data_IF_550998915784
#
_entry.id   IF_550998915784
#
_cell.length_a   1.000
_cell.length_b   1.000
_cell.length_c   1.000
_cell.angle_alpha   90.00
_cell.angle_beta   90.00
_cell.angle_gamma   90.00
#
_symmetry.space_group_name_H-M   'P 1'
#
loop_
_entity.id
_entity.type
_entity.pdbx_description
1 polymer ?
#
# COMPACT_ATOMS: atom_id res chain seq x y z
N UNK A 1 12.04 22.45 -13.48
CA UNK A 1 12.50 21.94 -12.56
C UNK A 1 11.32 23.33 -12.26
N UNK A 2 10.21 22.36 -11.57
CA UNK A 2 9.13 23.18 -10.98
C UNK A 2 8.99 22.59 -9.19
N UNK A 3 9.54 24.02 -8.21
CA UNK A 3 9.25 23.87 -7.16
C UNK A 3 8.45 23.09 -6.58
N UNK A 4 7.88 22.42 -6.17
CA UNK A 4 6.41 21.74 -5.04
C UNK A 4 7.06 23.02 -3.80
N UNK A 5 5.77 23.93 -3.79
CA UNK A 5 5.85 24.81 -2.78
C UNK A 5 5.99 23.48 -1.30
N UNK A 6 6.76 23.18 -1.25
CA UNK A 6 6.48 21.93 0.55
C UNK A 6 6.41 23.34 1.38
N UNK A 7 4.74 23.08 2.06
CA UNK A 7 4.51 24.39 2.84
C UNK A 7 5.46 23.36 4.08
N UNK A 8 6.50 23.47 4.36
CA UNK A 8 7.44 22.96 5.62
C UNK A 8 6.40 23.12 7.18
N UNK A 9 5.41 23.12 7.38
CA UNK A 9 4.81 23.38 8.31
C UNK A 9 4.82 22.03 8.70
N UNK A 10 4.83 21.66 10.90
CA UNK A 10 4.88 20.31 11.26
C UNK A 10 3.24 20.21 11.05
N UNK A 11 2.50 19.62 10.21
CA UNK A 11 1.87 18.40 9.89
C UNK A 11 1.61 17.70 11.22
N UNK A 12 0.17 17.91 11.67
CA UNK A 12 -0.64 16.72 12.41
C UNK A 12 -1.61 16.06 11.65
N UNK A 13 -1.96 14.57 12.32
CA UNK A 13 -3.01 14.11 11.23
C UNK A 13 -4.54 14.58 11.85
N UNK A 14 -4.97 15.47 12.96
CA UNK A 14 -5.97 15.56 13.20
C UNK A 14 -7.26 14.61 13.21
N UNK A 15 -7.64 14.78 12.42
CA UNK A 15 -9.08 14.08 12.45
C UNK A 15 -8.82 12.77 11.84
N UNK A 16 -7.43 12.14 10.87
CA UNK A 16 -7.36 11.15 9.83
C UNK A 16 -7.06 10.39 10.79
N UNK A 17 -7.46 9.06 10.57
CA UNK A 17 -7.02 8.37 11.32
C UNK A 17 -7.19 6.70 10.27
N UNK A 18 -6.76 6.90 8.81
CA UNK A 18 -7.14 6.11 7.59
C UNK A 18 -5.51 4.43 7.99
N UNK A 19 -4.52 5.16 8.40
CA UNK A 19 -3.52 4.39 8.39
C UNK A 19 -3.77 3.29 10.05
N UNK A 20 -4.94 3.94 10.72
CA UNK A 20 -5.31 2.65 11.77
C UNK A 20 -6.13 1.50 11.36
N UNK A 21 -6.36 1.79 9.95
CA UNK A 21 -7.32 0.59 9.27
C UNK A 21 -6.86 -0.14 8.10
N UNK A 22 -5.82 0.63 7.63
CA UNK A 22 -5.15 0.35 6.45
C UNK A 22 -3.97 -0.81 6.74
N UNK A 23 -2.65 -0.18 7.50
CA UNK A 23 -1.82 -0.51 7.58
C UNK A 23 -2.32 -1.97 8.85
N UNK A 24 -1.44 -3.05 8.69
CA UNK A 24 -0.93 -4.03 9.64
C UNK A 24 -0.09 -3.35 10.79
N UNK A 25 -0.15 -3.74 12.04
CA UNK A 25 0.58 -3.79 12.96
C UNK A 25 0.17 -4.93 13.91
N UNK A 26 1.94 -5.49 14.00
CA UNK A 26 1.43 -6.75 14.63
C UNK A 26 2.19 -6.84 16.16
N UNK A 27 2.61 -5.70 16.62
CA UNK A 27 2.26 -5.74 17.95
C UNK A 27 0.85 -5.51 18.51
N UNK A 28 -0.28 -5.41 17.61
CA UNK A 28 -1.83 -5.33 18.00
C UNK A 28 -2.26 -6.20 17.49
N UNK A 29 -1.85 -7.20 16.67
CA UNK A 29 -2.44 -8.46 16.43
C UNK A 29 -3.08 -7.86 15.30
N UNK A 30 -2.78 -6.75 14.68
CA UNK A 30 -3.97 -6.26 13.71
C UNK A 30 -3.81 -6.44 12.24
N UNK A 31 -4.21 -7.31 11.44
CA UNK A 31 -3.82 -6.73 10.12
C UNK A 31 -4.27 -5.69 9.15
N UNK A 32 -4.02 -5.32 8.43
CA UNK A 32 -4.05 -4.91 7.19
C UNK A 32 -4.98 -4.70 6.19
N UNK A 33 -6.61 -3.81 6.27
CA UNK A 33 -7.84 -3.54 6.25
C UNK A 33 -8.70 -3.74 7.10
N UNK A 34 -8.13 -4.18 8.28
CA UNK A 34 -9.27 -4.11 9.96
C UNK A 34 -9.19 -2.91 10.59
N UNK A 35 -10.08 -2.43 10.84
CA UNK A 35 -10.19 -1.07 12.09
C UNK A 35 -9.75 -1.69 12.70
N UNK A 36 -8.41 -0.90 13.72
CA UNK A 36 -8.39 -1.23 15.01
C UNK A 36 -8.91 -0.54 15.40
N UNK A 37 -8.70 -1.51 16.85
CA UNK A 37 -9.97 -2.45 18.09
C UNK A 37 -9.95 -0.71 18.93
N UNK A 38 -8.63 -0.35 18.91
CA UNK A 38 -8.66 1.02 19.64
C UNK A 38 -8.72 2.57 18.74
N UNK A 39 -9.42 2.50 17.93
CA UNK A 39 -10.13 3.45 17.10
C UNK A 39 -11.35 4.01 17.60
N UNK A 40 -11.22 5.04 18.40
CA UNK A 40 -12.64 5.10 19.09
C UNK A 40 -13.63 5.44 18.76
N UNK A 41 -14.76 5.22 18.82
CA UNK A 41 -16.22 4.60 17.97
C UNK A 41 -16.88 5.99 18.21
N UNK A 42 -16.60 6.90 19.03
CA UNK A 42 -17.69 8.13 19.37
C UNK A 42 -17.16 9.53 19.62
N UNK A 43 -15.05 9.31 19.20
CA UNK A 43 -14.53 10.26 19.00
C UNK A 43 -13.41 9.91 17.86
N UNK A 44 -13.28 11.20 16.76
CA UNK A 44 -12.05 10.70 16.27
C UNK A 44 -10.54 10.19 16.45
N UNK A 45 -10.00 9.43 16.30
CA UNK A 45 -8.49 8.98 16.97
C UNK A 45 -8.16 8.13 17.70
N UNK A 46 -7.57 7.44 18.45
CA UNK A 46 -7.07 6.38 18.85
C UNK A 46 -7.05 6.46 20.41
N UNK A 47 -7.84 5.50 21.24
CA UNK A 47 -8.36 5.55 22.58
C UNK A 47 -7.21 5.67 23.69
N UNK A 48 -5.80 4.83 23.09
CA UNK A 48 -4.80 4.67 23.81
C UNK A 48 -3.51 5.62 23.31
N UNK A 49 -4.01 7.17 22.63
CA UNK A 49 -3.03 7.52 22.01
C UNK A 49 -1.73 7.42 22.47
N UNK A 50 -2.09 8.36 23.81
CA UNK A 50 -0.61 8.08 25.03
C UNK A 50 0.65 7.10 24.57
N UNK A 51 -0.41 6.01 24.92
CA UNK A 51 -0.10 4.19 25.46
C UNK A 51 0.20 3.10 24.46
N UNK A 52 0.16 4.16 22.88
CA UNK A 52 0.49 3.68 21.92
C UNK A 52 1.58 2.67 21.29
N UNK A 53 1.78 1.57 20.74
CA UNK A 53 2.64 0.90 20.28
C UNK A 53 4.07 1.95 19.63
N UNK A 54 5.32 1.01 20.19
CA UNK A 54 6.08 1.67 19.68
C UNK A 54 6.25 2.01 18.05
N UNK A 55 6.00 0.99 17.32
CA UNK A 55 5.30 1.04 15.53
C UNK A 55 4.54 2.25 15.31
N UNK A 56 3.60 2.12 16.26
CA UNK A 56 2.28 3.14 16.04
C UNK A 56 3.15 4.70 16.14
N UNK A 57 3.77 4.69 17.12
CA UNK A 57 4.17 6.61 17.67
C UNK A 57 5.58 6.52 16.07
N UNK A 58 6.14 5.63 15.48
CA UNK A 58 7.15 5.84 15.02
C UNK A 58 6.74 6.12 13.35
N UNK A 59 5.89 5.52 12.76
CA UNK A 59 4.92 5.67 11.87
C UNK A 59 4.47 7.48 11.56
N UNK A 60 5.23 7.36 9.99
CA UNK A 60 4.02 8.79 9.43
C UNK A 60 4.53 8.64 8.26
N UNK A 61 2.86 8.57 7.38
CA UNK A 61 2.69 8.86 5.68
C UNK A 61 3.05 9.96 5.23
N UNK A 62 3.16 9.40 4.30
CA UNK A 62 4.12 10.65 3.29
C UNK A 62 3.69 12.08 3.31
N UNK A 63 1.92 12.03 3.15
CA UNK A 63 1.30 13.50 3.90
C UNK A 63 2.04 13.60 5.24
N UNK A 64 1.90 13.28 5.90
CA UNK A 64 2.61 13.38 6.68
C UNK A 64 3.76 14.09 7.13
N UNK A 65 4.74 13.75 6.51
CA UNK A 65 6.15 13.60 6.07
C UNK A 65 6.06 15.15 5.38
N UNK A 66 5.03 15.74 4.37
CA UNK A 66 5.38 16.45 3.50
C UNK A 66 5.37 16.14 2.25
N UNK A 67 5.58 15.22 1.68
CA UNK A 67 5.59 14.61 0.51
C UNK A 67 4.56 14.72 -0.23
N UNK A 68 3.17 15.08 0.21
CA UNK A 68 2.04 15.54 -0.76
C UNK A 68 1.41 16.56 -0.39
N UNK A 69 0.46 16.96 -1.32
CA UNK A 69 0.31 18.65 -0.95
C UNK A 69 -1.07 18.46 0.46
N UNK A 70 -1.33 19.24 0.95
CA UNK A 70 -2.31 19.55 2.23
C UNK A 70 -3.84 18.80 1.89
N UNK A 71 -4.13 19.27 0.25
CA UNK A 71 -5.59 18.49 0.31
C UNK A 71 -5.58 17.17 -0.42
N UNK A 72 -4.29 16.33 -0.40
CA UNK A 72 -3.95 14.80 -0.53
C UNK A 72 -4.06 14.41 0.76
N UNK A 73 -4.58 14.35 1.93
CA UNK A 73 -4.73 13.84 3.52
C UNK A 73 -5.43 12.39 3.52
N UNK A 74 -4.76 11.26 3.68
CA UNK A 74 -5.24 10.08 3.34
C UNK A 74 -6.44 9.89 3.40
N UNK A 75 -7.19 9.92 4.35
CA UNK A 75 -8.74 10.07 4.58
C UNK A 75 -9.38 10.93 3.67
N UNK A 76 -8.94 11.85 3.00
CA UNK A 76 -9.65 12.63 1.57
C UNK A 76 -9.42 11.75 0.38
N UNK A 77 -8.34 10.67 0.00
CA UNK A 77 -7.75 9.67 -1.09
C UNK A 77 -8.37 8.85 -1.16
N UNK A 78 -8.53 8.65 0.27
CA UNK A 78 -9.16 7.03 0.59
C UNK A 78 -7.86 6.07 0.40
N UNK A 79 -6.51 6.18 0.48
CA UNK A 79 -5.43 5.37 0.19
C UNK A 79 -4.40 6.43 1.61
N UNK A 80 -3.61 5.15 1.86
CA UNK A 80 -2.19 5.63 2.63
C UNK A 80 -1.14 5.07 1.80
N UNK A 81 -0.15 6.52 1.38
CA UNK A 81 0.94 6.94 0.57
C UNK A 81 2.04 6.77 2.02
N UNK A 82 2.98 5.94 1.19
CA UNK A 82 4.47 5.65 2.28
C UNK A 82 5.38 5.49 0.56
N UNK A 83 6.76 5.93 1.26
CA UNK A 83 7.97 5.80 0.41
C UNK A 83 8.83 4.34 1.37
N UNK A 84 8.64 3.13 0.43
CA UNK A 84 9.22 2.29 0.83
C UNK A 84 10.80 1.33 0.40
N UNK A 85 11.32 1.92 1.71
CA UNK A 85 12.80 1.11 0.82
C UNK A 85 13.10 -0.52 0.86
N UNK A 86 13.62 -1.28 0.23
CA UNK A 86 13.37 -2.44 0.59
C UNK A 86 14.75 -2.89 -0.48
N UNK A 87 15.86 -3.30 0.68
CA UNK A 87 17.23 -2.97 -0.40
C UNK A 87 17.23 -1.92 -0.81
N UNK A 88 18.35 -2.12 -2.26
CA UNK A 88 18.61 -0.99 -3.04
C UNK A 88 17.52 -0.51 -3.46
N UNK A 89 15.93 -0.51 -3.92
CA UNK A 89 14.80 -0.42 -4.50
C UNK A 89 14.30 0.42 -3.35
N UNK A 90 14.03 1.64 -3.88
CA UNK A 90 12.97 2.51 -2.92
C UNK A 90 11.76 2.73 -4.15
N UNK A 91 10.81 3.03 -3.58
CA UNK A 91 9.45 2.86 -4.51
C UNK A 91 8.54 3.51 -3.23
N UNK A 92 7.13 3.98 -4.04
CA UNK A 92 6.19 4.66 -3.41
C UNK A 92 5.20 3.59 -3.39
N UNK A 93 4.76 3.61 -2.25
CA UNK A 93 3.54 1.98 -1.69
C UNK A 93 2.11 2.94 -1.67
N UNK A 94 1.11 3.02 -2.40
CA UNK A 94 -0.20 2.92 -2.58
C UNK A 94 -1.14 2.32 -2.35
N UNK A 95 -1.42 2.31 -0.72
CA UNK A 95 -2.77 1.26 -0.36
C UNK A 95 -3.99 1.50 -0.16
N UNK A 96 -4.94 1.44 -1.24
CA UNK A 96 -6.22 1.68 -1.19
C UNK A 96 -7.35 1.20 0.03
N UNK A 97 -8.02 2.02 0.79
CA UNK A 97 -8.76 1.56 2.29
C UNK A 97 -9.59 0.01 1.31
N UNK A 98 -10.33 0.35 0.02
CA UNK A 98 -11.18 -0.21 -0.78
C UNK A 98 -10.25 -0.55 -2.36
N UNK A 99 -10.51 -1.96 -2.35
CA UNK A 99 -10.45 -2.43 -4.25
C UNK A 99 -11.11 -1.17 -4.92
N UNK A 100 -10.31 -1.01 -5.91
CA UNK A 100 -10.70 0.11 -7.30
C UNK A 100 -10.47 1.78 -6.86
N UNK A 101 -10.44 2.25 -5.69
CA UNK A 101 -10.41 3.24 -5.43
C UNK A 101 -9.13 4.43 -6.52
N UNK A 102 -8.00 3.44 -6.88
CA UNK A 102 -6.82 3.87 -7.63
C UNK A 102 -7.10 4.14 -9.09
N UNK A 103 -8.37 3.17 -9.70
CA UNK A 103 -8.73 3.54 -10.68
C UNK A 103 -9.64 4.60 -11.01
N UNK A 104 -10.44 4.90 -9.39
CA UNK A 104 -11.77 5.42 -9.62
C UNK A 104 -11.11 7.05 -9.23
N UNK A 105 -9.87 7.20 -8.89
CA UNK A 105 -9.48 8.88 -8.42
C UNK A 105 -8.55 9.56 -9.68
N UNK A 106 -8.92 10.25 -10.30
CA UNK A 106 -7.65 11.18 -11.13
C UNK A 106 -6.52 11.36 -9.55
N UNK A 107 -7.05 11.92 -8.66
CA UNK A 107 -6.04 12.54 -8.05
C UNK A 107 -5.24 11.62 -7.74
N UNK A 108 -5.22 10.42 -7.32
CA UNK A 108 -4.34 9.08 -6.76
C UNK A 108 -3.49 8.94 -8.33
N UNK A 109 -4.29 8.85 -9.49
CA UNK A 109 -3.62 8.80 -10.81
C UNK A 109 -2.12 9.59 -11.16
N UNK A 110 -2.73 11.18 -10.39
CA UNK A 110 -2.04 12.39 -11.01
C UNK A 110 -0.26 11.81 -10.13
N UNK A 111 -0.86 11.64 -8.67
CA UNK A 111 0.24 11.87 -7.63
C UNK A 111 0.71 10.42 -8.23
N UNK A 112 0.78 9.14 -8.44
CA UNK A 112 1.31 7.97 -8.93
C UNK A 112 1.96 8.45 -10.58
N UNK A 113 1.89 9.50 -11.72
CA UNK A 113 2.47 9.41 -12.56
C UNK A 113 3.46 10.72 -12.38
N UNK A 114 3.51 11.40 -10.78
CA UNK A 114 4.20 12.68 -10.68
C UNK A 114 5.78 11.43 -10.07
N UNK A 115 5.28 10.60 -8.83
CA UNK A 115 6.15 9.89 -8.71
C UNK A 115 6.89 8.55 -8.93
N UNK A 116 5.66 8.09 -10.31
CA UNK A 116 6.93 7.10 -10.85
C UNK A 116 7.89 7.39 -12.14
N UNK A 117 7.57 8.78 -12.20
CA UNK A 117 8.94 9.82 -13.13
C UNK A 117 10.49 9.00 -12.29
N UNK A 118 10.30 9.11 -11.10
CA UNK A 118 11.46 9.15 -10.53
C UNK A 118 11.77 7.92 -9.67
N UNK A 119 10.64 7.08 -9.40
CA UNK A 119 10.79 5.61 -8.41
C UNK A 119 9.64 4.68 -9.32
N UNK A 120 9.61 3.35 -9.26
CA UNK A 120 8.62 2.50 -8.98
C UNK A 120 7.36 3.28 -8.12
N UNK A 121 6.08 2.76 -8.39
CA UNK A 121 4.64 3.26 -7.69
C UNK A 121 4.21 1.52 -7.90
N UNK A 122 4.28 0.98 -6.73
CA UNK A 122 3.27 0.16 -5.95
C UNK A 122 1.60 0.19 -5.64
N UNK A 123 1.06 -0.18 -6.69
CA UNK A 123 -0.62 -0.12 -6.09
C UNK A 123 -0.79 -1.44 -5.44
N UNK A 124 -1.70 -1.84 -4.22
CA UNK A 124 -2.45 -2.58 -3.47
C UNK A 124 -3.53 -2.09 -2.76
N UNK A 125 -4.82 -2.59 -2.15
CA UNK A 125 -5.92 -2.95 -1.67
C UNK A 125 -5.29 -3.80 -0.70
N UNK A 126 -6.59 -3.24 0.53
CA UNK A 126 -6.57 -4.05 1.88
C UNK A 126 -7.45 -5.51 1.36
N UNK A 127 -7.74 -5.44 0.20
CA UNK A 127 -8.46 -6.61 0.09
C UNK A 127 -7.66 -8.10 0.25
N UNK A 128 -8.30 -9.45 1.07
CA UNK A 128 -7.72 -10.19 1.38
C UNK A 128 -5.99 -10.00 1.54
N UNK A 129 -5.90 -9.58 2.51
CA UNK A 129 -4.67 -9.28 2.82
C UNK A 129 -3.95 -10.49 2.90
N UNK A 130 -4.46 -11.66 3.84
CA UNK A 130 -3.53 -13.10 4.23
C UNK A 130 -3.06 -13.77 2.98
N UNK A 131 -3.84 -13.34 1.49
CA UNK A 131 -3.47 -14.16 0.11
C UNK A 131 -2.58 -13.74 -0.35
N UNK A 132 -1.38 -14.31 -0.79
CA UNK A 132 0.06 -14.10 -0.96
C UNK A 132 -0.51 -14.15 -2.41
N UNK A 133 -1.19 -14.03 -3.00
CA UNK A 133 -1.98 -14.44 -4.80
C UNK A 133 -2.19 -12.87 -4.71
N UNK A 134 -2.60 -12.47 -3.70
CA UNK A 134 -3.52 -11.14 -3.86
C UNK A 134 -2.72 -9.93 -4.97
N UNK A 135 -3.69 -9.62 -5.61
CA UNK A 135 -3.53 -8.67 -7.06
C UNK A 135 -2.53 -7.13 -6.31
N UNK A 136 -1.77 -6.79 -7.10
CA UNK A 136 -1.02 -5.44 -7.28
C UNK A 136 -0.65 -5.01 -8.80
N UNK A 137 -0.49 -3.56 -8.67
CA UNK A 137 0.05 -3.01 -9.89
C UNK A 137 0.99 -2.66 -9.87
N UNK A 138 1.92 -2.21 -10.72
CA UNK A 138 3.46 -1.65 -10.64
C UNK A 138 3.26 -0.62 -11.83
N UNK A 139 3.84 0.51 -11.35
CA UNK A 139 4.15 1.65 -12.42
C UNK A 139 5.43 1.86 -12.68
N UNK A 140 6.27 1.79 -13.28
CA UNK A 140 7.31 1.96 -13.65
C UNK A 140 7.65 3.27 -14.32
N UNK A 141 9.16 3.94 -14.18
CA UNK A 141 9.68 4.90 -15.22
C UNK A 141 9.53 4.77 -16.38
N UNK A 142 9.22 5.97 -17.28
CA UNK A 142 8.93 5.27 -19.18
C UNK A 142 7.69 5.36 -19.38
N UNK A 143 6.43 4.43 -18.50
CA UNK A 143 5.24 4.47 -18.63
C UNK A 143 4.94 2.96 -18.86
N UNK A 144 5.93 2.51 -18.29
CA UNK A 144 5.83 0.56 -18.58
C UNK A 144 4.87 0.31 -17.09
N UNK A 145 3.58 -0.49 -17.31
CA UNK A 145 3.04 -1.14 -15.75
C UNK A 145 2.78 -2.29 -15.69
N UNK A 146 2.79 -2.77 -14.69
CA UNK A 146 2.74 -4.37 -14.49
C UNK A 146 1.56 -4.65 -13.74
N UNK A 147 0.27 -5.54 -14.24
CA UNK A 147 -1.29 -5.79 -13.19
C UNK A 147 -0.41 -7.02 -12.89
N UNK A 148 -0.47 -7.08 -11.64
CA UNK A 148 0.31 -9.01 -11.10
C UNK A 148 -1.10 -9.79 -10.44
N UNK A 149 -1.95 -10.89 -10.92
CA UNK A 149 -2.78 -11.12 -10.04
C UNK A 149 -2.66 -13.12 -9.86
N UNK A 150 -2.09 -13.29 -9.31
CA UNK A 150 -1.61 -14.74 -9.09
C UNK A 150 -0.67 -15.03 -9.69
N UNK A 151 -0.97 -16.12 -10.62
CA UNK A 151 0.42 -16.50 -12.48
C UNK A 151 0.22 -15.09 -13.45
N UNK A 152 -1.03 -14.71 -12.81
CA UNK A 152 -0.47 -13.56 -14.58
C UNK A 152 0.04 -12.37 -14.16
N UNK A 153 0.51 -11.92 -15.31
CA UNK A 153 1.02 -10.61 -14.83
C UNK A 153 0.52 -9.99 -16.54
N UNK A 154 -0.18 -9.06 -16.45
CA UNK A 154 -0.55 -7.89 -18.09
C UNK A 154 0.74 -7.35 -17.74
N UNK A 155 1.12 -6.53 -19.14
CA UNK A 155 2.80 -5.66 -18.76
C UNK A 155 1.81 -5.05 -20.01
N UNK A 156 1.83 -3.67 -19.86
CA UNK A 156 1.36 -2.74 -20.66
C UNK A 156 2.53 -1.61 -20.65
N UNK A 157 2.71 -1.49 -22.14
CA UNK A 157 4.38 -0.75 -22.34
C UNK A 157 3.52 0.37 -23.60
N UNK A 158 3.85 2.02 -23.50
CA UNK A 158 3.69 2.91 -24.45
C UNK A 158 3.92 2.30 -26.15
N UNK A 159 2.92 2.29 -26.57
CA UNK A 159 3.49 2.18 -28.00
C UNK A 159 3.43 0.81 -28.80
N UNK A 160 2.96 -0.28 -27.64
CA UNK A 160 3.20 -2.33 -27.91
C UNK A 160 1.78 -1.91 -27.44
N UNK A 161 1.41 -3.54 -27.79
CA UNK A 161 0.32 -4.34 -27.34
C UNK A 161 0.24 -5.05 -25.87
N UNK A 162 -0.88 -4.85 -25.43
CA UNK A 162 -0.72 -5.81 -24.19
C UNK A 162 -0.65 -6.78 -24.35
N UNK A 163 0.59 -7.05 -23.71
CA UNK A 163 1.22 -8.19 -23.76
C UNK A 163 0.87 -8.86 -22.07
N UNK A 164 0.14 -10.42 -22.12
CA UNK A 164 -0.46 -10.96 -21.18
C UNK A 164 0.98 -12.40 -20.69
N UNK A 165 1.15 -12.40 -19.77
CA UNK A 165 2.42 -13.82 -19.30
C UNK A 165 1.66 -14.30 -18.04
N UNK A 166 2.09 -15.92 -18.09
CA UNK A 166 1.45 -16.59 -17.27
C UNK A 166 2.33 -17.23 -16.73
N UNK A 167 2.89 -17.24 -15.73
CA UNK A 167 4.26 -18.36 -14.69
C UNK A 167 4.64 -19.64 -15.76
N UNK A 168 5.67 -20.09 -16.15
CA UNK A 168 6.07 -21.87 -16.14
C UNK A 168 4.93 -22.41 -15.47
N UNK A 169 4.76 -24.02 -16.26
CA UNK A 169 3.96 -24.56 -15.62
C UNK A 169 5.55 -25.14 -14.02
N UNK A 170 6.48 -25.59 -13.96
CA UNK A 170 7.30 -25.44 -13.36
C UNK A 170 6.95 -24.75 -12.01
N UNK A 171 7.50 -23.38 -12.20
CA UNK A 171 7.50 -22.06 -11.47
C UNK A 171 6.21 -22.15 -10.57
N UNK A 172 4.64 -22.21 -11.35
CA UNK A 172 3.49 -22.64 -10.88
C UNK A 172 3.17 -23.67 -9.77
N UNK A 173 3.72 -25.09 -9.96
CA UNK A 173 4.31 -25.92 -9.37
C UNK A 173 4.31 -26.10 -7.96
N UNK A 174 5.88 -25.48 -8.25
CA UNK A 174 6.53 -24.64 -6.87
C UNK A 174 5.70 -23.96 -6.03
N UNK A 175 4.94 -22.93 -6.24
CA UNK A 175 5.01 -21.87 -5.81
C UNK A 175 3.51 -22.56 -5.48
N UNK A 176 2.48 -23.78 -5.70
CA UNK A 176 1.25 -23.78 -5.11
C UNK A 176 2.16 -25.02 -3.91
N UNK A 177 3.27 -25.76 -3.75
CA UNK A 177 3.57 -26.73 -3.03
C UNK A 177 4.35 -25.22 -1.65
N UNK A 178 4.67 -24.21 -1.90
CA UNK A 178 5.14 -23.04 -1.44
C UNK A 178 4.06 -22.43 -0.48
N UNK A 179 2.88 -22.23 -1.10
CA UNK A 179 1.59 -22.05 -0.33
C UNK A 179 0.81 -23.03 -0.17
N UNK A 180 0.78 -24.04 -0.31
CA UNK A 180 0.43 -25.31 0.38
C UNK A 180 0.91 -25.67 2.17
N UNK A 181 2.87 -25.41 1.86
CA UNK A 181 3.61 -25.41 3.32
C UNK A 181 3.35 -24.05 4.18
N UNK A 182 2.97 -23.17 3.74
CA UNK A 182 2.84 -21.73 4.66
C UNK A 182 1.21 -21.94 5.26
N UNK A 183 0.10 -21.96 4.42
CA UNK A 183 -1.31 -22.45 4.93
C UNK A 183 -1.22 -23.74 5.96
N UNK A 184 -0.41 -24.77 5.83
CA UNK A 184 0.19 -25.80 6.91
C UNK A 184 0.39 -25.43 8.04
N UNK A 185 1.75 -24.63 7.75
CA UNK A 185 2.50 -24.19 9.02
C UNK A 185 1.29 -22.76 9.82
N UNK A 186 0.76 -22.46 9.35
CA UNK A 186 -0.03 -21.28 9.65
C UNK A 186 -1.69 -22.08 10.47
N UNK A 187 -1.66 -23.18 10.03
CA UNK A 187 -3.08 -23.91 10.99
C UNK A 187 -2.31 -25.22 11.68
N UNK A 188 -1.17 -25.15 11.71
CA UNK A 188 -0.36 -25.64 12.91
C UNK A 188 -0.44 -25.06 14.01
N UNK A 189 -1.00 -25.66 15.82
CA UNK A 189 -0.97 -25.21 16.61
C UNK A 189 0.56 -24.54 17.00
N UNK A 190 0.66 -23.66 17.65
CA UNK A 190 1.93 -23.14 18.47
C UNK A 190 1.94 -24.32 19.10
N UNK A 191 3.58 -25.18 19.47
CA UNK A 191 3.90 -25.93 20.22
C UNK A 191 4.50 -25.34 21.31
#
# INVERSE_FOLDING_TARGET
>A
MNQVDADQGVRNCGDCSLCCQVLRVDELAKLGGVPCIHQDVGAKGCSIHPSRPKICRAYRCLWLSGGLAEPDRPDRLGAVLDVVAQGPVVRLEIRESRPGLFEASERLAAIAEEYRSSMPVRITDVGNVLDPDRSYRLLLPEGEEHRVAGDWTEVHKPGRPLERRRLPWLERTVRRLVLRLRRYRLAAPPS
#
